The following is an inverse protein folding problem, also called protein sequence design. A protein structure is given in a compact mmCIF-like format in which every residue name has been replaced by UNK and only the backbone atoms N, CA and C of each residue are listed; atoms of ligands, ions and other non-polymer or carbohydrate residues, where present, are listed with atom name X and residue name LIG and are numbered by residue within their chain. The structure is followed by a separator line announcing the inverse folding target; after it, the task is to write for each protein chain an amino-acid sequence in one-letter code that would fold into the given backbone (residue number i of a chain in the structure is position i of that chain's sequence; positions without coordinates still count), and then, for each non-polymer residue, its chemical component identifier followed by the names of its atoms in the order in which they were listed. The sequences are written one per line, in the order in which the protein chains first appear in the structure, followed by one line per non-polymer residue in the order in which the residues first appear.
data_IF_651090571481
#
_entry.id   IF_651090571481
#
_cell.length_a   1.000
_cell.length_b   1.000
_cell.length_c   1.000
_cell.angle_alpha   90.00
_cell.angle_beta   90.00
_cell.angle_gamma   90.00
#
_symmetry.space_group_name_H-M   'P 1'
#
loop_
_entity.id
_entity.type
_entity.pdbx_description
1 polymer ?
#
# COMPACT_ATOMS: atom_id res chain seq x y z
N UNK A 1 30.37 47.05 -19.61
CA UNK A 1 29.03 47.69 -19.15
C UNK A 1 27.90 46.41 -19.71
N UNK A 2 27.86 45.02 -19.33
CA UNK A 2 27.21 44.39 -19.99
C UNK A 2 25.84 44.13 -19.00
N UNK A 3 24.83 44.31 -19.68
CA UNK A 3 23.55 43.96 -19.01
C UNK A 3 22.83 42.44 -18.59
N UNK A 4 23.16 42.32 -17.73
CA UNK A 4 22.44 40.63 -17.51
C UNK A 4 20.98 40.95 -17.05
N UNK A 5 20.34 40.88 -18.18
CA UNK A 5 18.95 40.61 -17.97
C UNK A 5 18.68 39.22 -17.51
N UNK A 6 17.66 39.44 -15.99
CA UNK A 6 17.06 38.83 -15.07
C UNK A 6 15.73 38.37 -15.83
N UNK A 7 15.56 36.99 -15.91
CA UNK A 7 14.31 36.79 -16.09
C UNK A 7 13.46 36.14 -15.41
N UNK A 8 12.31 37.58 -14.89
CA UNK A 8 11.98 36.70 -13.61
C UNK A 8 10.56 35.26 -14.07
N UNK A 9 10.60 34.61 -12.78
CA UNK A 9 9.21 33.49 -12.70
C UNK A 9 8.17 33.90 -13.37
N UNK A 10 7.54 33.07 -14.57
CA UNK A 10 6.47 33.26 -14.79
C UNK A 10 5.28 32.55 -14.10
N UNK A 11 5.14 33.47 -13.30
CA UNK A 11 3.96 32.85 -12.28
C UNK A 11 2.31 32.42 -13.20
N UNK A 12 2.57 31.07 -14.07
CA UNK A 12 1.47 30.33 -13.73
C UNK A 12 0.47 30.82 -13.33
N UNK A 13 -0.52 31.36 -13.85
CA UNK A 13 -2.18 31.72 -13.26
C UNK A 13 -2.42 30.48 -12.79
N UNK A 14 -2.68 29.73 -11.96
CA UNK A 14 -3.84 29.05 -11.37
C UNK A 14 -5.28 29.21 -11.70
N UNK A 15 -5.50 28.59 -12.92
CA UNK A 15 -6.59 28.49 -13.62
C UNK A 15 -7.68 27.56 -12.16
N UNK A 16 -7.83 28.00 -12.00
CA UNK A 16 -9.11 26.90 -10.86
C UNK A 16 -10.20 26.20 -11.89
N UNK A 17 -9.66 24.51 -12.33
CA UNK A 17 -11.05 24.04 -13.17
C UNK A 17 -12.20 24.19 -13.00
N UNK A 18 -12.74 25.22 -13.75
CA UNK A 18 -14.28 25.08 -13.65
C UNK A 18 -14.78 23.67 -13.68
N UNK A 19 -15.59 23.65 -12.98
CA UNK A 19 -16.43 22.27 -12.46
C UNK A 19 -16.97 22.07 -14.62
N UNK A 20 -16.68 21.02 -14.67
CA UNK A 20 -17.14 20.40 -16.44
C UNK A 20 -17.96 20.50 -16.10
N UNK A 21 -19.69 20.71 -17.00
CA UNK A 21 -20.77 20.27 -17.12
C UNK A 21 -20.61 18.53 -16.59
N UNK A 22 -21.90 18.33 -15.89
CA UNK A 22 -21.79 16.98 -15.55
C UNK A 22 -22.39 16.01 -16.48
N UNK A 23 -22.75 16.37 -17.87
CA UNK A 23 -23.04 15.95 -19.18
C UNK A 23 -21.71 15.54 -19.91
N UNK A 24 -20.44 16.01 -19.63
CA UNK A 24 -19.34 15.81 -20.18
C UNK A 24 -18.08 14.63 -19.74
N UNK A 25 -17.68 13.96 -20.31
CA UNK A 25 -17.09 12.68 -19.75
C UNK A 25 -15.37 13.11 -19.18
N UNK A 26 -15.25 12.52 -18.23
CA UNK A 26 -14.12 12.79 -17.66
C UNK A 26 -12.88 11.69 -18.71
N UNK A 27 -11.93 12.69 -19.05
CA UNK A 27 -10.70 12.00 -19.04
C UNK A 27 -9.95 11.42 -18.30
N UNK A 28 -9.81 10.22 -18.86
CA UNK A 28 -9.17 8.92 -17.39
C UNK A 28 -7.65 8.79 -18.76
N UNK A 29 -6.48 8.44 -17.78
CA UNK A 29 -5.13 8.08 -18.02
C UNK A 29 -4.96 6.81 -16.95
N UNK A 30 -4.95 5.48 -17.78
CA UNK A 30 -4.88 4.55 -16.63
C UNK A 30 -2.58 4.26 -16.94
N UNK A 31 -1.61 4.61 -15.88
CA UNK A 31 -0.24 4.40 -15.72
C UNK A 31 -0.41 3.19 -15.12
N UNK A 32 0.45 2.29 -15.60
CA UNK A 32 0.70 0.63 -15.11
C UNK A 32 -0.52 -0.34 -15.90
N UNK A 33 -0.43 -1.00 -16.88
CA UNK A 33 -1.90 -1.82 -17.24
C UNK A 33 -1.42 -3.27 -16.98
N UNK A 34 -0.45 -3.74 -16.49
CA UNK A 34 -0.64 -5.14 -15.57
C UNK A 34 -1.57 -4.97 -15.07
N UNK A 35 -2.11 -6.67 -14.13
CA UNK A 35 -2.96 -6.80 -14.08
C UNK A 35 -4.28 -6.72 -13.04
N UNK A 36 -3.89 -5.26 -12.10
CA UNK A 36 -4.80 -4.38 -11.51
C UNK A 36 -4.40 -3.47 -12.30
N UNK A 37 -3.86 -2.88 -13.27
CA UNK A 37 -4.40 -2.04 -14.26
C UNK A 37 -5.16 -2.36 -15.36
N UNK A 38 -5.36 -3.56 -15.71
CA UNK A 38 -6.70 -4.24 -16.68
C UNK A 38 -7.87 -3.77 -15.72
N UNK A 39 -8.11 -4.15 -14.24
CA UNK A 39 -9.11 -4.44 -14.29
C UNK A 39 -9.23 -2.88 -13.84
N UNK A 40 -8.14 -1.59 -13.14
CA UNK A 40 -9.15 -0.23 -13.51
C UNK A 40 -9.00 -0.15 -15.10
N UNK A 41 -8.95 -0.53 -16.01
CA UNK A 41 -8.96 -0.13 -17.23
C UNK A 41 -10.56 -0.85 -17.36
N UNK A 42 -11.04 -1.38 -17.37
CA UNK A 42 -12.54 -2.05 -17.38
C UNK A 42 -13.27 -1.26 -16.10
N UNK A 43 -12.92 -0.81 -15.27
CA UNK A 43 -13.62 -0.64 -14.51
C UNK A 43 -13.95 1.14 -14.86
N UNK A 44 -13.19 1.92 -15.47
CA UNK A 44 -13.30 3.42 -16.18
C UNK A 44 -13.75 3.00 -17.85
N UNK A 45 -13.35 2.08 -18.26
CA UNK A 45 -14.25 2.17 -19.73
C UNK A 45 -15.60 1.61 -19.56
N UNK A 46 -16.29 0.61 -18.71
CA UNK A 46 -17.65 0.48 -18.49
C UNK A 46 -18.36 1.52 -18.39
N UNK A 47 -18.18 2.76 -17.96
CA UNK A 47 -18.55 3.82 -17.42
C UNK A 47 -18.75 5.00 -18.63
N UNK A 48 -20.14 4.88 -18.90
CA UNK A 48 -20.80 6.42 -19.41
C UNK A 48 -20.26 7.54 -19.36
N UNK A 49 -19.68 7.83 -18.29
CA UNK A 49 -19.21 9.09 -17.93
C UNK A 49 -17.72 9.05 -17.99
N UNK A 50 -17.17 8.30 -18.48
CA UNK A 50 -15.34 8.09 -18.25
C UNK A 50 -15.17 8.13 -19.91
N UNK A 51 -13.72 8.11 -20.09
CA UNK A 51 -13.57 8.04 -21.34
C UNK A 51 -11.88 7.89 -21.20
N UNK A 52 -11.19 6.94 -21.91
CA UNK A 52 -9.80 6.36 -21.11
C UNK A 52 -9.16 7.04 -22.19
N UNK A 53 -8.40 7.89 -22.38
CA UNK A 53 -7.41 8.78 -23.17
C UNK A 53 -5.95 8.42 -23.47
N UNK A 54 -5.26 7.74 -22.23
CA UNK A 54 -4.45 6.87 -22.27
C UNK A 54 -4.31 5.72 -21.34
N UNK A 55 -3.98 4.58 -22.49
CA UNK A 55 -2.86 3.58 -21.68
C UNK A 55 -1.38 3.99 -21.51
N UNK A 56 -0.57 3.68 -20.51
CA UNK A 56 0.95 4.07 -19.84
C UNK A 56 1.38 2.84 -19.31
N UNK A 57 2.23 2.20 -19.66
CA UNK A 57 3.17 1.02 -19.19
C UNK A 57 4.55 1.30 -19.71
N UNK A 58 5.47 1.05 -19.10
CA UNK A 58 7.34 0.67 -19.13
C UNK A 58 6.96 -0.10 -20.33
N UNK A 59 6.61 -1.02 -20.06
CA UNK A 59 6.57 -2.06 -20.76
C UNK A 59 4.89 -2.15 -22.33
N UNK A 60 5.12 -1.35 -23.35
CA UNK A 60 4.49 -0.64 -24.06
C UNK A 60 3.92 -1.85 -24.85
N UNK A 61 3.77 -3.38 -24.85
CA UNK A 61 2.96 -3.94 -25.25
C UNK A 61 1.81 -4.36 -24.17
N UNK A 62 2.55 -4.45 -22.96
CA UNK A 62 0.92 -4.44 -21.83
C UNK A 62 0.01 -3.42 -22.45
N UNK A 63 0.35 -1.73 -22.58
CA UNK A 63 -0.46 -1.13 -22.76
C UNK A 63 -1.08 -1.15 -24.03
N UNK A 64 -0.56 -2.19 -24.99
CA UNK A 64 -1.21 -2.40 -26.53
C UNK A 64 -2.28 -3.22 -26.17
N UNK A 65 -1.53 -4.35 -25.31
CA UNK A 65 -2.68 -5.37 -24.97
C UNK A 65 -4.36 -5.12 -24.66
N UNK A 66 -4.46 -4.09 -24.05
CA UNK A 66 -5.47 -3.47 -23.55
C UNK A 66 -6.20 -2.52 -24.35
N UNK A 67 -5.81 -2.10 -25.44
CA UNK A 67 -6.50 -1.31 -26.21
C UNK A 67 -8.12 -1.72 -27.05
N UNK A 68 -7.82 -3.09 -27.59
CA UNK A 68 -9.12 -3.94 -28.07
C UNK A 68 -10.39 -4.02 -27.01
N UNK A 69 -9.49 -4.11 -26.10
CA UNK A 69 -11.24 -3.80 -24.22
C UNK A 69 -11.50 -3.22 -23.95
N UNK A 70 -10.83 -1.64 -23.99
CA UNK A 70 -10.86 -0.03 -24.13
C UNK A 70 -12.08 0.37 -25.66
N UNK A 71 -11.67 -0.06 -26.59
CA UNK A 71 -12.54 -0.09 -28.06
C UNK A 71 -13.96 -0.65 -27.95
N UNK A 72 -14.73 -2.00 -26.88
CA UNK A 72 -15.65 -2.70 -26.91
C UNK A 72 -16.23 -1.25 -26.10
N UNK A 73 -16.27 -0.33 -25.47
CA UNK A 73 -17.05 0.48 -24.80
C UNK A 73 -16.65 1.73 -24.85
N UNK A 74 -15.86 2.48 -26.14
CA UNK A 74 -15.52 3.77 -26.59
C UNK A 74 -15.44 3.70 -28.10
N UNK A 75 -15.49 5.20 -28.74
CA UNK A 75 -15.21 4.61 -29.97
C UNK A 75 -14.28 5.23 -30.55
N UNK A 76 -13.53 6.11 -29.87
CA UNK A 76 -11.87 6.51 -29.74
C UNK A 76 -11.21 6.04 -28.96
N UNK A 77 -10.30 5.41 -29.84
CA UNK A 77 -9.30 4.53 -29.48
C UNK A 77 -8.21 5.27 -28.29
N UNK A 78 -7.49 4.57 -27.25
CA UNK A 78 -6.38 5.61 -26.46
C UNK A 78 -5.45 5.44 -26.72
N UNK A 79 -4.89 6.35 -26.48
CA UNK A 79 -3.60 6.18 -27.16
C UNK A 79 -2.64 5.36 -25.74
N UNK A 80 -1.34 4.66 -26.64
CA UNK A 80 -0.59 4.05 -25.69
C UNK A 80 1.10 4.52 -25.98
N UNK A 81 1.50 4.89 -24.26
CA UNK A 81 2.86 5.45 -24.31
C UNK A 81 3.51 4.93 -23.32
N UNK A 82 4.74 4.98 -23.16
CA UNK A 82 5.44 4.31 -22.28
C UNK A 82 5.97 5.59 -21.11
N UNK A 83 5.83 6.84 -21.24
CA UNK A 83 6.26 7.50 -20.61
C UNK A 83 5.21 8.39 -20.22
N UNK A 84 5.38 8.23 -19.28
CA UNK A 84 3.95 9.04 -18.10
C UNK A 84 3.96 10.64 -18.09
N UNK A 85 5.02 11.12 -18.73
CA UNK A 85 5.24 12.71 -18.41
C UNK A 85 4.53 13.15 -19.58
N UNK A 86 4.28 12.33 -20.96
CA UNK A 86 3.63 12.81 -22.23
C UNK A 86 1.52 12.67 -21.67
N UNK A 87 1.17 12.51 -20.33
CA UNK A 87 -0.08 12.56 -20.10
C UNK A 87 -0.33 13.48 -19.65
N UNK A 88 0.57 14.35 -18.69
CA UNK A 88 0.58 15.69 -17.77
C UNK A 88 0.09 16.94 -18.30
N UNK A 89 0.46 16.67 -19.80
CA UNK A 89 0.26 18.15 -20.44
C UNK A 89 -0.90 17.60 -21.34
N UNK A 90 -1.74 17.27 -21.36
CA UNK A 90 -2.88 17.10 -21.81
C UNK A 90 -4.05 17.15 -21.16
N UNK A 91 -4.46 18.18 -21.47
CA UNK A 91 -5.94 19.34 -20.72
C UNK A 91 -7.26 18.16 -21.45
N UNK A 92 -7.11 17.24 -22.11
CA UNK A 92 -8.12 16.09 -22.14
C UNK A 92 -8.41 15.30 -21.42
N UNK A 93 -7.07 15.42 -20.74
CA UNK A 93 -7.37 14.37 -19.22
C UNK A 93 -7.69 14.77 -17.99
N UNK A 94 -8.58 14.22 -17.32
CA UNK A 94 -8.92 15.14 -15.96
C UNK A 94 -8.39 14.05 -14.07
N UNK A 95 -8.49 13.02 -14.79
CA UNK A 95 -7.84 11.88 -13.83
C UNK A 95 -6.84 11.05 -14.61
N UNK A 96 -5.89 10.61 -13.55
CA UNK A 96 -5.07 9.76 -13.35
C UNK A 96 -5.36 8.35 -12.22
N UNK A 97 -5.11 7.39 -12.87
CA UNK A 97 -5.28 5.92 -12.31
C UNK A 97 -4.22 5.30 -11.97
N UNK A 98 -3.44 4.66 -11.09
CA UNK A 98 -2.21 4.60 -10.88
C UNK A 98 -2.06 2.80 -10.24
N UNK A 99 -1.64 2.11 -11.32
CA UNK A 99 -1.49 0.61 -10.52
C UNK A 99 -0.48 0.36 -11.17
N UNK A 100 0.94 0.74 -10.92
CA UNK A 100 2.12 0.62 -11.35
C UNK A 100 3.05 -0.29 -10.22
N UNK A 101 4.35 -0.03 -10.48
CA UNK A 101 5.01 -0.72 -9.53
C UNK A 101 5.07 0.36 -8.68
N UNK A 102 5.35 -0.38 -6.89
CA UNK A 102 5.44 1.00 -5.52
C UNK A 102 6.34 2.03 -5.75
N UNK A 103 7.24 1.72 -6.65
CA UNK A 103 8.31 2.65 -5.94
C UNK A 103 8.17 3.91 -6.83
N UNK A 104 6.78 3.35 -8.46
CA UNK A 104 6.43 4.57 -9.08
C UNK A 104 4.83 5.12 -8.27
N UNK A 105 4.53 4.88 -7.40
CA UNK A 105 3.30 5.44 -6.92
C UNK A 105 3.26 7.14 -6.53
N UNK A 106 4.34 7.21 -5.73
CA UNK A 106 3.81 8.67 -4.89
C UNK A 106 4.63 9.47 -6.17
N UNK A 107 5.87 9.24 -6.86
CA UNK A 107 6.56 10.31 -7.93
C UNK A 107 5.34 10.34 -8.97
N UNK A 108 4.78 9.74 -9.45
CA UNK A 108 3.94 9.80 -10.56
C UNK A 108 2.08 10.56 -10.17
N UNK A 109 1.59 10.18 -8.75
CA UNK A 109 0.60 10.64 -8.20
C UNK A 109 1.04 12.35 -7.89
N UNK A 110 2.28 12.26 -7.58
CA UNK A 110 2.48 14.00 -7.17
C UNK A 110 2.92 15.10 -8.71
N UNK A 111 3.49 14.40 -9.23
CA UNK A 111 3.56 14.92 -11.11
C UNK A 111 2.06 14.90 -11.30
N UNK A 112 1.18 14.29 -11.36
CA UNK A 112 -0.30 14.29 -11.78
C UNK A 112 -0.80 15.25 -11.52
N UNK A 113 -1.00 15.62 -9.62
CA UNK A 113 -1.53 16.51 -8.95
C UNK A 113 -1.38 17.88 -9.42
N UNK A 114 0.43 18.07 -9.53
CA UNK A 114 0.46 19.43 -9.68
C UNK A 114 0.56 19.81 -11.53
N UNK A 115 -0.11 18.75 -12.65
CA UNK A 115 -0.21 18.69 -13.08
C UNK A 115 -1.83 19.27 -13.26
N UNK A 116 -2.45 19.38 -12.48
CA UNK A 116 -3.99 19.32 -11.88
C UNK A 116 -4.63 18.35 -12.25
N UNK A 117 -4.15 17.40 -12.39
CA UNK A 117 -4.97 15.90 -12.43
C UNK A 117 -5.69 15.47 -10.84
N UNK A 118 -6.53 14.71 -10.88
CA UNK A 118 -7.13 13.76 -10.03
C UNK A 118 -6.52 12.70 -10.01
N UNK A 119 -6.29 11.61 -8.83
CA UNK A 119 -5.72 10.83 -8.81
C UNK A 119 -6.38 9.52 -8.17
N UNK A 120 -6.36 8.35 -8.81
CA UNK A 120 -6.77 7.17 -7.87
C UNK A 120 -5.45 6.79 -7.69
N UNK A 121 -5.01 5.92 -6.92
CA UNK A 121 -3.17 5.47 -7.01
C UNK A 121 -3.73 4.08 -5.99
N UNK A 122 -3.02 2.95 -6.57
CA UNK A 122 -3.17 1.58 -6.16
C UNK A 122 -2.29 1.86 -4.81
N UNK A 123 -2.63 0.64 -3.64
CA UNK A 123 -1.97 0.45 -2.49
C UNK A 123 -0.89 -0.89 -2.96
N UNK A 124 0.59 0.03 -1.62
CA UNK A 124 0.46 0.71 -0.68
C UNK A 124 1.03 1.96 -1.55
N UNK A 125 0.43 3.30 -1.53
CA UNK A 125 0.08 4.46 -1.63
C UNK A 125 1.56 5.12 -2.36
N UNK A 126 2.51 4.20 -1.74
CA UNK A 126 4.09 4.97 -1.97
C UNK A 126 4.99 3.77 -1.40
N UNK A 127 6.03 3.93 -1.54
CA UNK A 127 7.20 2.83 -1.47
C UNK A 127 8.20 3.18 0.28
N UNK A 128 7.97 4.37 0.64
CA UNK A 128 9.06 4.29 1.94
C UNK A 128 7.28 5.87 1.95
N UNK A 129 7.81 5.96 3.49
CA UNK A 129 7.18 7.05 4.63
C UNK A 129 7.20 8.23 3.96
N UNK A 130 8.39 8.78 4.00
CA UNK A 130 8.36 10.59 3.02
C UNK A 130 7.07 10.02 1.73
N UNK A 131 7.66 9.62 1.08
CA UNK A 131 6.85 9.12 -0.04
C UNK A 131 5.29 9.63 0.03
N UNK A 132 5.12 9.17 0.68
CA UNK A 132 3.64 8.96 1.23
C UNK A 132 2.59 10.66 1.92
N UNK A 133 3.75 10.86 2.66
CA UNK A 133 3.58 12.55 3.46
C UNK A 133 3.70 13.32 2.38
N UNK A 134 4.82 12.99 1.33
CA UNK A 134 4.80 14.25 0.04
C UNK A 134 3.24 14.49 -0.54
N UNK A 135 3.19 12.86 -0.93
CA UNK A 135 1.84 13.09 -1.55
C UNK A 135 0.35 13.50 -1.33
N UNK A 136 0.04 13.44 0.83
CA UNK A 136 -0.37 13.97 1.34
C UNK A 136 -0.38 15.29 1.14
N UNK A 137 0.34 16.04 1.10
CA UNK A 137 1.29 17.81 1.52
C UNK A 137 0.71 18.31 -0.23
N UNK A 138 0.97 17.56 -1.65
CA UNK A 138 0.95 17.97 -2.90
C UNK A 138 -0.62 17.67 -2.60
N UNK A 139 -1.61 16.63 -2.26
CA UNK A 139 -3.01 16.99 -2.87
C UNK A 139 -3.46 18.04 -1.77
N UNK A 140 -3.21 18.50 -1.06
CA UNK A 140 -4.01 19.37 -0.28
C UNK A 140 -3.64 21.25 -0.56
N UNK A 141 -1.79 21.06 -1.22
CA UNK A 141 -1.31 22.28 -1.75
C UNK A 141 -2.42 22.33 -2.63
N UNK A 142 -2.14 21.08 -3.95
CA UNK A 142 -2.92 21.62 -5.64
C UNK A 142 -4.30 21.43 -5.33
N UNK A 143 -5.10 21.39 -4.37
CA UNK A 143 -6.62 21.04 -4.09
C UNK A 143 -7.26 19.36 -4.84
N UNK A 144 -6.17 19.12 -4.94
CA UNK A 144 -6.67 17.10 -5.87
C UNK A 144 -6.90 16.64 -4.98
N UNK A 145 -8.52 15.66 -6.01
CA UNK A 145 -9.05 14.47 -5.18
C UNK A 145 -8.04 13.51 -5.37
N UNK A 146 -7.55 12.48 -4.04
CA UNK A 146 -6.11 11.52 -4.24
C UNK A 146 -7.11 10.64 -3.25
N UNK A 147 -7.47 9.87 -4.25
CA UNK A 147 -7.95 8.47 -3.66
C UNK A 147 -7.16 7.13 -3.49
N UNK A 148 -6.96 6.21 -2.69
CA UNK A 148 -6.64 5.33 -2.45
C UNK A 148 -7.14 3.91 -2.75
N UNK A 149 -6.33 2.86 -2.97
CA UNK A 149 -7.30 1.84 -3.84
C UNK A 149 -7.20 1.00 -2.47
N UNK A 150 -7.36 1.08 -1.00
CA UNK A 150 -7.81 0.70 0.12
C UNK A 150 -9.39 -0.18 -0.43
N UNK A 151 -10.06 -0.88 -1.45
CA UNK A 151 -11.56 -0.80 -1.54
C UNK A 151 -11.94 -1.64 -0.84
N UNK A 152 -11.23 -2.36 0.62
CA UNK A 152 -12.28 -2.82 1.90
C UNK A 152 -12.90 -1.99 2.43
N UNK A 153 -12.15 -0.38 2.57
CA UNK A 153 -13.15 0.64 2.97
C UNK A 153 -15.12 0.70 2.42
N UNK A 154 -15.22 0.03 1.00
CA UNK A 154 -15.99 0.80 0.49
C UNK A 154 -17.41 -0.21 0.71
N UNK A 155 -16.80 -2.02 1.23
CA UNK A 155 -17.47 -2.97 1.39
C UNK A 155 -18.19 -2.62 2.75
N UNK A 156 -19.19 -3.32 2.55
CA UNK A 156 -20.77 -2.69 3.67
C UNK A 156 -20.55 -3.82 4.75
N UNK A 157 -19.85 -4.74 4.65
CA UNK A 157 -19.85 -5.43 5.91
C UNK A 157 -18.70 -4.64 6.76
N UNK A 158 -17.56 -3.94 5.85
CA UNK A 158 -16.50 -3.82 7.01
C UNK A 158 -16.99 -2.81 7.54
N UNK A 159 -18.03 -1.69 6.71
CA UNK A 159 -18.83 -0.27 7.55
C UNK A 159 -19.48 -1.22 8.76
N UNK A 160 -20.24 -1.85 8.49
CA UNK A 160 -21.01 -2.04 9.38
C UNK A 160 -20.17 -2.74 10.74
N UNK A 161 -19.30 -3.64 10.86
CA UNK A 161 -18.35 -4.31 11.38
C UNK A 161 -17.59 -2.75 12.47
N UNK A 162 -17.27 -1.58 11.41
CA UNK A 162 -16.29 -0.50 12.50
C UNK A 162 -17.56 -0.04 13.16
N UNK A 163 -19.34 0.74 12.34
CA UNK A 163 -20.10 1.08 13.17
C UNK A 163 -20.36 0.41 14.77
N UNK A 164 -20.71 -1.40 14.58
CA UNK A 164 -20.82 -2.37 15.54
C UNK A 164 -20.00 -2.16 16.37
N UNK A 165 -18.67 -2.03 16.34
CA UNK A 165 -17.58 -1.91 17.01
C UNK A 165 -17.73 -0.15 18.12
N UNK A 166 -17.80 0.83 17.06
CA UNK A 166 -18.36 2.15 17.56
C UNK A 166 -19.15 2.26 18.55
N UNK A 167 -20.16 1.42 18.27
CA UNK A 167 -21.37 1.25 19.09
C UNK A 167 -21.21 0.73 20.33
N UNK A 168 -19.44 0.10 20.94
CA UNK A 168 -19.64 -0.52 22.19
C UNK A 168 -20.11 -1.84 22.10
N UNK A 169 -20.65 -2.61 20.88
CA UNK A 169 -21.38 -3.95 21.13
C UNK A 169 -20.37 -5.35 21.10
N UNK A 170 -18.88 -4.94 21.09
CA UNK A 170 -18.04 -6.22 21.45
C UNK A 170 -17.41 -5.97 22.15
N UNK A 171 -17.67 -4.75 23.31
CA UNK A 171 -16.90 -4.28 24.10
C UNK A 171 -15.55 -3.45 24.15
N UNK A 172 -14.99 -3.21 24.92
CA UNK A 172 -13.72 -2.76 24.46
C UNK A 172 -12.87 -2.69 23.61
N UNK A 173 -12.10 -2.44 22.59
CA UNK A 173 -11.39 -2.74 21.90
C UNK A 173 -10.36 -2.42 21.75
N UNK A 174 -8.86 -3.62 21.97
CA UNK A 174 -7.71 -2.62 22.74
C UNK A 174 -6.70 -3.66 21.22
N UNK A 175 -7.32 -4.76 20.46
CA UNK A 175 -6.25 -5.52 20.11
C UNK A 175 -6.75 -6.14 18.52
N UNK A 176 -6.11 -5.57 17.16
CA UNK A 176 -6.23 -6.39 16.26
C UNK A 176 -5.15 -7.04 15.72
N UNK A 177 -5.36 -8.63 14.81
CA UNK A 177 -4.45 -9.20 14.47
C UNK A 177 -4.85 -9.15 12.59
N UNK A 178 -4.06 -8.59 11.93
CA UNK A 178 -4.04 -8.69 10.61
C UNK A 178 -3.69 -9.99 9.86
N UNK A 179 -4.10 -10.73 10.49
CA UNK A 179 -3.76 -12.52 9.23
C UNK A 179 -3.33 -12.11 7.75
N UNK A 180 -2.28 -12.77 7.39
CA UNK A 180 -1.70 -12.58 5.66
C UNK A 180 -1.55 -13.80 5.54
N UNK A 181 -2.36 -14.42 5.63
CA UNK A 181 -1.57 -16.12 5.15
C UNK A 181 -2.72 -16.77 3.55
N UNK A 182 -1.45 -16.18 2.57
CA UNK A 182 -1.13 -16.12 1.16
C UNK A 182 0.39 -16.82 0.94
N UNK A 183 -0.08 -18.13 0.45
CA UNK A 183 0.47 -19.25 0.06
C UNK A 183 1.45 -18.37 -1.39
N UNK A 184 3.04 -18.30 -1.16
CA UNK A 184 3.67 -17.98 -1.72
C UNK A 184 4.85 -18.98 -2.31
N UNK A 185 4.88 -19.14 -3.47
CA UNK A 185 6.17 -20.25 -4.02
C UNK A 185 7.30 -19.42 -4.02
N UNK A 186 8.98 -19.99 -4.24
CA UNK A 186 10.08 -19.39 -4.60
C UNK A 186 9.84 -18.74 -6.20
N UNK A 187 10.82 -17.67 -6.50
CA UNK A 187 10.41 -16.68 -7.37
C UNK A 187 11.51 -16.90 -8.88
N UNK A 188 12.07 -18.31 -8.22
CA UNK A 188 13.43 -18.86 -9.11
C UNK A 188 14.83 -18.22 -8.52
N UNK A 189 15.48 -19.05 -8.99
CA UNK A 189 17.18 -18.67 -8.31
C UNK A 189 17.71 -17.09 -9.00
N UNK A 190 18.29 -16.66 -7.79
CA UNK A 190 19.29 -15.17 -8.30
C UNK A 190 19.92 -14.88 -9.43
N UNK A 191 20.47 -14.43 -10.32
CA UNK A 191 21.04 -14.50 -11.25
C UNK A 191 20.78 -12.63 -12.14
N UNK A 192 21.65 -12.78 -13.39
CA UNK A 192 21.70 -11.53 -14.27
C UNK A 192 20.47 -12.01 -15.73
N UNK A 193 19.46 -11.18 -15.87
CA UNK A 193 18.42 -11.20 -16.58
C UNK A 193 18.00 -9.94 -17.14
N UNK A 194 17.82 -10.03 -18.74
CA UNK A 194 17.64 -9.02 -19.45
C UNK A 194 15.97 -8.77 -18.95
N UNK A 195 15.69 -7.39 -18.96
CA UNK A 195 13.75 -7.11 -18.83
C UNK A 195 13.44 -7.82 -20.47
N UNK A 196 12.57 -7.39 -20.75
CA UNK A 196 11.40 -7.74 -22.17
C UNK A 196 11.60 -6.58 -23.13
N UNK A 197 12.29 -6.90 -23.75
CA UNK A 197 12.31 -6.02 -25.55
C UNK A 197 11.48 -4.87 -25.65
N UNK A 198 10.69 -5.09 -25.32
CA UNK A 198 9.29 -4.19 -24.73
C UNK A 198 9.50 -3.41 -24.02
N UNK A 199 10.10 -3.46 -22.61
CA UNK A 199 10.72 -2.55 -21.65
C UNK A 199 11.29 -1.81 -22.03
N UNK A 200 10.98 -0.40 -21.88
CA UNK A 200 11.73 0.81 -21.45
C UNK A 200 12.06 0.70 -20.04
N UNK A 201 13.38 -0.07 -19.42
CA UNK A 201 14.06 -0.60 -18.28
C UNK A 201 14.48 1.30 -17.49
N UNK A 202 15.03 1.79 -18.48
CA UNK A 202 15.09 3.10 -17.53
C UNK A 202 13.66 3.69 -16.93
N UNK A 203 12.67 4.05 -18.04
CA UNK A 203 11.17 3.96 -17.87
C UNK A 203 10.60 3.28 -16.41
N UNK A 204 10.96 2.24 -16.54
CA UNK A 204 10.68 0.84 -15.24
C UNK A 204 11.17 1.10 -14.26
N UNK A 205 12.40 1.44 -14.30
CA UNK A 205 13.38 1.82 -12.73
C UNK A 205 13.04 3.00 -12.12
N UNK A 206 12.88 4.10 -12.80
CA UNK A 206 12.08 5.83 -12.55
C UNK A 206 13.07 6.06 -11.15
N UNK A 207 12.33 6.46 -10.55
CA UNK A 207 13.03 6.84 -9.32
C UNK A 207 13.82 5.84 -8.04
N UNK A 208 13.83 4.58 -8.78
CA UNK A 208 14.78 3.64 -8.22
C UNK A 208 16.24 3.20 -8.37
N UNK A 209 17.31 2.38 -8.14
CA UNK A 209 17.95 3.00 -8.18
C UNK A 209 18.65 1.53 -9.58
N UNK A 210 19.13 1.81 -10.91
CA UNK A 210 19.07 1.43 -12.49
C UNK A 210 19.83 0.30 -12.27
N UNK A 211 19.63 -0.68 -11.49
CA UNK A 211 20.30 -2.20 -10.99
C UNK A 211 19.39 -2.80 -11.99
N UNK A 212 20.94 -4.21 -12.38
CA UNK A 212 20.07 -5.50 -13.61
C UNK A 212 19.20 -6.02 -12.63
N UNK A 213 18.14 -6.58 -13.11
CA UNK A 213 17.59 -7.50 -13.19
C UNK A 213 18.63 -8.70 -12.55
N UNK A 214 17.64 -9.11 -11.20
CA UNK A 214 17.92 -10.46 -10.70
C UNK A 214 16.89 -11.59 -10.01
N UNK A 215 16.11 -11.39 -11.06
CA UNK A 215 14.70 -12.41 -11.21
C UNK A 215 14.51 -12.76 -12.38
N UNK A 216 14.50 -13.93 -12.48
CA UNK A 216 13.77 -14.78 -14.02
C UNK A 216 12.78 -14.11 -14.31
N UNK A 217 11.66 -14.16 -13.88
CA UNK A 217 10.35 -13.19 -14.15
C UNK A 217 10.26 -12.20 -13.92
N UNK A 218 10.46 -10.98 -14.77
CA UNK A 218 10.09 -9.58 -14.76
C UNK A 218 9.36 -9.12 -14.49
N UNK A 219 7.64 -9.17 -15.06
CA UNK A 219 6.57 -8.85 -14.12
C UNK A 219 6.42 -9.60 -12.99
N UNK A 220 5.72 -9.32 -12.41
CA UNK A 220 5.02 -9.42 -10.81
C UNK A 220 5.83 -9.76 -9.75
N UNK A 221 7.04 -10.51 -9.33
CA UNK A 221 8.24 -10.93 -8.84
C UNK A 221 8.70 -9.33 -8.09
N UNK A 222 8.37 -8.36 -9.11
CA UNK A 222 9.36 -7.12 -8.44
C UNK A 222 8.47 -6.59 -6.89
N UNK A 223 7.52 -7.57 -6.36
CA UNK A 223 7.46 -7.09 -5.35
C UNK A 223 8.15 -7.64 -3.93
N UNK A 224 8.86 -8.78 -4.42
CA UNK A 224 9.79 -8.94 -3.37
C UNK A 224 11.45 -8.99 -3.36
N UNK A 225 11.44 -7.42 -3.84
CA UNK A 225 12.91 -6.93 -4.51
C UNK A 225 12.56 -5.19 -3.41
N UNK A 226 13.48 -5.38 -2.50
CA UNK A 226 13.37 -4.30 -1.76
C UNK A 226 13.53 -2.85 -2.52
N UNK A 227 14.09 -2.36 -3.31
CA UNK A 227 14.24 -1.48 -4.23
C UNK A 227 12.84 -1.01 -5.14
N UNK A 228 11.71 -1.73 -5.20
CA UNK A 228 10.66 -2.02 -6.15
C UNK A 228 9.50 -2.25 -5.77
N UNK A 229 9.48 -2.87 -4.29
CA UNK A 229 8.20 -3.43 -3.78
C UNK A 229 8.83 -3.39 -2.40
N UNK A 230 7.43 -3.83 -1.87
CA UNK A 230 7.48 -3.71 -0.50
C UNK A 230 7.38 -4.85 0.44
N UNK A 231 7.23 -6.42 0.08
CA UNK A 231 7.19 -7.97 0.31
C UNK A 231 5.11 -8.14 0.58
N UNK A 232 5.05 -8.96 0.69
CA UNK A 232 3.51 -9.15 1.56
C UNK A 232 3.15 -8.53 2.44
N UNK A 233 4.24 -7.55 3.52
CA UNK A 233 3.13 -6.58 4.35
C UNK A 233 3.14 -5.69 3.67
N UNK A 234 3.61 -5.01 3.15
CA UNK A 234 3.19 -3.86 1.84
C UNK A 234 2.02 -4.26 0.54
N UNK A 235 2.33 -5.36 0.44
CA UNK A 235 1.46 -6.01 -0.94
C UNK A 235 0.16 -6.17 -0.49
N UNK A 236 0.00 -7.07 0.46
CA UNK A 236 -1.35 -7.88 1.50
C UNK A 236 -1.91 -7.60 2.33
N UNK A 237 -0.74 -7.07 3.43
CA UNK A 237 -0.92 -6.77 4.58
C UNK A 237 -1.40 -5.32 4.77
N UNK A 238 -1.10 -4.41 3.90
CA UNK A 238 -1.82 -3.33 3.78
C UNK A 238 -3.28 -2.97 4.17
N UNK A 239 -4.07 -4.04 3.06
CA UNK A 239 -6.07 -3.98 3.30
C UNK A 239 -6.30 -4.64 4.77
N UNK A 240 -5.41 -5.31 5.50
CA UNK A 240 -6.02 -5.40 7.07
C UNK A 240 -5.63 -4.24 7.77
N UNK A 241 -4.55 -4.36 7.88
CA UNK A 241 -3.86 -2.63 8.58
C UNK A 241 -4.52 -1.48 7.91
N UNK A 242 -5.10 -1.36 7.12
CA UNK A 242 -6.10 -0.25 6.99
C UNK A 242 -7.68 -0.13 7.99
N UNK A 243 -7.82 -1.26 7.35
CA UNK A 243 -9.22 -1.90 8.00
C UNK A 243 -8.92 -1.69 9.61
N UNK A 244 -8.05 -2.65 10.36
CA UNK A 244 -7.41 -2.71 11.78
C UNK A 244 -7.17 -1.25 12.47
N UNK A 245 -6.44 -0.43 11.81
CA UNK A 245 -6.60 1.11 12.24
C UNK A 245 -7.78 1.68 12.32
N UNK A 246 -8.88 1.50 11.14
CA UNK A 246 -10.38 2.22 11.02
C UNK A 246 -10.72 1.39 12.31
N UNK A 247 -11.00 0.29 12.49
CA UNK A 247 -11.91 -0.34 13.52
C UNK A 247 -11.27 0.09 14.79
N UNK A 248 -9.93 0.03 15.23
CA UNK A 248 -9.40 0.32 16.18
C UNK A 248 -9.87 2.17 16.69
N UNK A 249 -9.76 2.89 15.61
CA UNK A 249 -9.71 4.71 15.49
C UNK A 249 -8.41 4.96 15.65
N UNK A 250 -7.30 4.15 15.47
CA UNK A 250 -5.86 4.76 15.87
C UNK A 250 -5.56 5.63 14.81
N UNK A 251 -4.74 6.40 15.17
CA UNK A 251 -4.32 7.37 13.94
C UNK A 251 -2.43 7.27 13.80
N UNK A 252 -1.78 8.27 12.73
CA UNK A 252 -0.25 8.20 12.82
C UNK A 252 0.35 7.02 12.78
N UNK A 253 1.87 6.55 12.78
CA UNK A 253 2.64 5.55 12.74
C UNK A 253 2.67 4.50 14.52
N UNK A 254 2.24 5.01 15.18
CA UNK A 254 1.59 4.24 16.67
C UNK A 254 3.30 5.19 17.21
N UNK A 255 3.68 4.69 18.72
CA UNK A 255 4.20 5.02 19.56
C UNK A 255 5.46 3.91 19.47
N UNK A 256 5.63 2.65 19.41
CA UNK A 256 6.58 1.94 18.61
C UNK A 256 5.94 0.52 17.47
N UNK A 257 7.58 0.48 16.97
CA UNK A 257 7.17 -0.84 16.12
C UNK A 257 7.99 -1.91 16.16
N UNK A 258 8.04 -2.87 15.87
CA UNK A 258 9.01 -4.06 16.29
C UNK A 258 8.49 -4.89 15.11
N UNK A 259 9.81 -5.64 14.53
CA UNK A 259 9.32 -7.18 13.37
C UNK A 259 10.03 -7.89 13.81
N UNK A 260 9.99 -9.19 13.26
CA UNK A 260 10.89 -10.02 13.10
C UNK A 260 10.08 -11.17 12.51
N UNK A 261 11.20 -12.27 11.55
CA UNK A 261 10.96 -12.96 10.44
C UNK A 261 11.66 -13.40 9.49
N UNK A 262 11.25 -13.93 8.18
CA UNK A 262 12.54 -13.61 7.16
C UNK A 262 12.07 -14.51 6.11
N UNK A 263 12.90 -14.51 5.07
CA UNK A 263 12.52 -15.51 4.27
C UNK A 263 12.80 -17.19 3.88
N UNK A 264 11.84 -17.79 4.54
CA UNK A 264 12.09 -19.09 5.13
C UNK A 264 11.20 -19.97 4.04
N UNK A 265 11.50 -21.20 4.45
CA UNK A 265 11.35 -22.81 4.06
C UNK A 265 11.98 -22.79 2.17
N UNK A 266 12.18 -22.03 1.60
CA UNK A 266 12.95 -22.00 0.49
C UNK A 266 14.31 -21.02 0.42
N UNK A 267 15.29 -20.66 -0.95
CA UNK A 267 15.70 -20.58 -0.65
C UNK A 267 15.45 -19.66 -2.56
N UNK A 268 15.40 -18.47 -2.64
CA UNK A 268 15.19 -17.85 -4.01
C UNK A 268 15.51 -16.16 -4.45
N UNK A 269 15.58 -15.23 -5.96
CA UNK A 269 15.86 -14.11 -6.15
C UNK A 269 15.40 -12.71 -4.85
N UNK A 270 14.06 -13.42 -4.01
CA UNK A 270 13.74 -12.66 -3.14
C UNK A 270 14.31 -11.94 -1.87
N UNK A 271 14.18 -10.96 -2.00
CA UNK A 271 14.35 -9.79 -0.75
C UNK A 271 13.67 -9.91 0.47
N UNK A 272 12.95 -9.84 0.55
CA UNK A 272 12.16 -9.65 1.31
C UNK A 272 10.79 -10.69 1.79
N UNK A 273 10.65 -10.72 3.48
CA UNK A 273 10.50 -12.05 4.14
C UNK A 273 8.93 -12.29 3.36
N UNK A 274 8.87 -13.79 3.82
CA UNK A 274 7.75 -14.52 3.43
C UNK A 274 7.12 -14.80 5.02
N UNK A 275 7.61 -14.86 5.56
CA UNK A 275 6.93 -15.27 7.23
C UNK A 275 8.11 -14.10 8.33
N UNK A 276 6.72 -13.05 8.62
CA UNK A 276 7.11 -11.79 9.60
C UNK A 276 5.55 -11.74 10.49
N UNK A 277 6.34 -10.86 11.37
CA UNK A 277 5.28 -10.57 12.60
C UNK A 277 5.89 -9.18 12.47
N UNK A 278 5.03 -8.29 13.02
CA UNK A 278 4.97 -7.02 12.84
C UNK A 278 4.01 -6.51 14.18
N UNK A 279 4.57 -5.72 15.57
CA UNK A 279 3.84 -5.37 16.58
C UNK A 279 3.94 -3.61 16.42
N UNK A 280 2.75 -3.36 16.32
CA UNK A 280 2.62 -1.57 16.47
C UNK A 280 2.14 -1.43 18.04
N UNK A 281 2.38 -0.67 18.32
CA UNK A 281 2.21 -0.13 19.29
C UNK A 281 1.21 1.16 19.24
N UNK A 282 0.27 1.36 19.67
CA UNK A 282 -0.54 3.17 19.87
C UNK A 282 -0.56 3.59 21.28
N UNK A 283 -0.12 2.57 22.40
CA UNK A 283 -0.35 2.99 23.70
C UNK A 283 -1.18 1.47 24.44
N UNK A 284 -2.75 2.05 24.62
CA UNK A 284 -3.59 1.37 25.14
C UNK A 284 -4.13 0.52 24.05
N UNK A 285 -3.64 0.58 22.71
CA UNK A 285 -4.07 -0.12 21.36
C UNK A 285 -3.04 -0.65 21.11
N UNK A 286 -3.23 -1.69 20.04
CA UNK A 286 -2.13 -2.60 19.49
C UNK A 286 -2.64 -3.24 18.32
N UNK A 287 -1.64 -2.82 17.01
CA UNK A 287 -1.61 -4.15 15.43
C UNK A 287 -0.67 -5.14 15.79
N UNK A 288 -1.24 -6.15 15.50
CA UNK A 288 -0.23 -7.13 15.14
C UNK A 288 -0.07 -7.98 13.68
N UNK A 289 0.66 -7.94 12.80
CA UNK A 289 0.57 -8.13 11.54
C UNK A 289 1.56 -9.25 11.30
N UNK A 290 0.84 -10.64 11.06
CA UNK A 290 1.29 -12.00 10.82
C UNK A 290 1.33 -11.99 9.36
N UNK A 291 2.54 -12.09 8.81
CA UNK A 291 2.49 -12.58 6.96
C UNK A 291 2.98 -14.21 7.01
N UNK A 292 2.41 -14.47 6.33
CA UNK A 292 2.40 -16.12 6.58
C UNK A 292 2.50 -16.70 5.20
N UNK A 293 3.37 -16.65 4.22
CA UNK A 293 3.37 -17.31 2.87
C UNK A 293 3.79 -18.42 2.03
N UNK A 294 3.86 -19.49 3.17
CA UNK A 294 4.20 -20.77 3.36
C UNK A 294 2.56 -21.25 3.74
N UNK A 295 2.65 -22.64 3.49
CA UNK A 295 0.96 -23.25 4.04
C UNK A 295 0.92 -22.68 5.74
N UNK A 296 -0.24 -22.23 5.85
CA UNK A 296 -0.48 -21.99 7.30
C UNK A 296 -1.94 -22.47 7.29
N UNK A 297 -2.20 -22.77 9.31
CA UNK A 297 -3.30 -23.37 9.92
C UNK A 297 -4.19 -21.20 10.36
N UNK A 298 -5.30 -21.38 10.57
CA UNK A 298 -6.36 -20.11 11.00
C UNK A 298 -6.26 -20.01 12.15
N UNK A 299 -6.13 -19.04 12.50
CA UNK A 299 -5.94 -18.37 14.06
C UNK A 299 -8.09 -17.99 14.25
N UNK A 300 -8.39 -18.58 15.30
CA UNK A 300 -9.48 -17.83 15.35
C UNK A 300 -10.90 -17.98 13.99
N UNK A 301 -10.20 -19.28 13.18
CA UNK A 301 -10.91 -19.43 12.21
C UNK A 301 -10.50 -18.55 10.49
N UNK A 302 -9.27 -18.10 11.11
CA UNK A 302 -9.07 -16.71 10.32
C UNK A 302 -7.57 -16.65 10.25
N UNK A 303 -7.59 -17.36 8.51
CA UNK A 303 -5.64 -17.73 8.10
C UNK A 303 -5.46 -16.33 6.73
N UNK A 304 -6.42 -15.50 6.25
CA UNK A 304 -6.32 -14.45 5.69
C UNK A 304 -7.34 -13.67 5.57
N UNK A 305 -7.04 -12.63 6.83
CA UNK A 305 -8.49 -11.46 7.07
C UNK A 305 -8.07 -10.46 8.51
N UNK A 306 -9.21 -10.63 9.20
CA UNK A 306 -8.67 -9.63 10.36
C UNK A 306 -9.47 -10.40 11.66
N UNK A 307 -8.92 -10.42 12.99
CA UNK A 307 -9.20 -10.89 14.55
C UNK A 307 -9.19 -9.52 14.98
N UNK A 308 -10.50 -8.92 15.56
CA UNK A 308 -10.49 -7.97 16.29
C UNK A 308 -10.99 -8.40 17.55
N UNK A 309 -9.99 -8.07 18.83
CA UNK A 309 -10.49 -8.42 19.98
C UNK A 309 -10.80 -7.37 20.69
N UNK A 310 -12.41 -7.68 21.48
CA UNK A 310 -13.08 -6.66 22.28
C UNK A 310 -12.76 -7.44 23.30
N UNK A 311 -13.38 -6.45 24.84
CA UNK A 311 -13.24 -7.59 26.02
C UNK A 311 -14.69 -8.62 25.88
N UNK A 312 -15.83 -8.51 25.38
CA UNK A 312 -17.31 -8.97 25.59
C UNK A 312 -16.98 -9.93 23.72
N UNK A 313 -16.07 -10.46 23.56
CA UNK A 313 -16.19 -11.17 22.12
C UNK A 313 -15.12 -10.61 21.27
N UNK A 314 -15.44 -11.27 20.12
CA UNK A 314 -14.29 -11.02 19.04
C UNK A 314 -15.33 -11.04 17.66
N UNK A 315 -14.48 -10.14 16.63
CA UNK A 315 -14.61 -10.06 15.12
C UNK A 315 -13.94 -10.52 14.36
N UNK A 316 -14.43 -11.46 13.25
CA UNK A 316 -13.44 -11.79 12.36
C UNK A 316 -14.12 -11.21 11.25
N UNK A 317 -12.61 -10.60 10.12
CA UNK A 317 -13.34 -9.81 8.70
C UNK A 317 -12.52 -10.40 7.68
N UNK A 318 -12.84 -10.32 6.57
CA UNK A 318 -12.64 -10.45 5.46
C UNK A 318 -12.55 -9.47 4.19
N UNK A 319 -12.15 -9.13 3.13
CA UNK A 319 -12.60 -8.16 2.36
C UNK A 319 -14.08 -7.96 1.82
N UNK A 320 -14.88 -9.51 2.19
CA UNK A 320 -16.40 -9.21 1.96
C UNK A 320 -17.26 -9.53 2.74
N UNK A 321 -17.09 -10.11 3.78
CA UNK A 321 -17.70 -10.79 5.18
C UNK A 321 -17.03 -9.80 6.64
N UNK A 322 -17.87 -9.81 7.52
CA UNK A 322 -17.44 -9.62 8.67
C UNK A 322 -18.24 -10.55 10.01
N UNK A 323 -18.20 -11.17 11.11
CA UNK A 323 -19.05 -12.15 11.59
C UNK A 323 -18.63 -12.02 13.47
N UNK A 324 -19.68 -11.56 14.60
CA UNK A 324 -19.22 -11.30 15.77
C UNK A 324 -19.07 -13.19 15.93
N UNK A 325 -18.30 -13.09 17.35
CA UNK A 325 -18.40 -14.33 17.77
C UNK A 325 -18.67 -13.90 19.89
N UNK A 326 -18.85 -14.97 20.72
CA UNK A 326 -18.52 -14.72 21.94
C UNK A 326 -17.06 -15.25 22.15
N UNK A 327 -17.12 -15.25 23.67
CA UNK A 327 -15.11 -15.37 23.99
C UNK A 327 -15.38 -17.01 24.31
N UNK A 328 -16.05 -17.90 23.70
CA UNK A 328 -16.62 -18.92 23.29
C UNK A 328 -16.35 -19.01 22.22
N UNK A 329 -16.25 -18.72 21.18
CA UNK A 329 -15.81 -18.69 19.63
C UNK A 329 -17.50 -19.54 19.21
N UNK A 330 -18.57 -19.25 19.61
CA UNK A 330 -19.75 -19.53 19.50
C UNK A 330 -20.11 -18.03 18.46
N UNK A 331 -20.58 -18.40 17.14
CA UNK A 331 -21.04 -17.13 16.07
C UNK A 331 -22.05 -16.38 16.27
N UNK A 332 -22.48 -15.43 17.14
CA UNK A 332 -23.42 -14.39 16.80
C UNK A 332 -24.15 -13.97 15.62
N UNK A 333 -23.65 -13.52 15.13
CA UNK A 333 -24.21 -13.11 13.73
C UNK A 333 -22.99 -12.28 12.70
N UNK A 334 -23.75 -12.95 11.58
CA UNK A 334 -22.99 -12.20 10.40
C UNK A 334 -23.09 -10.09 10.34
N UNK A 335 -22.36 -9.53 10.24
CA UNK A 335 -21.90 -8.18 9.55
C UNK A 335 -22.75 -7.97 8.22
N UNK A 336 -23.83 -7.23 7.90
CA UNK A 336 -24.05 -6.69 6.81
C UNK A 336 -24.10 -5.68 6.36
N UNK A 337 -24.06 -4.93 5.25
CA UNK A 337 -24.32 -3.92 4.94
C UNK A 337 -24.17 -3.27 3.31
N UNK A 338 -24.67 -2.09 2.76
CA UNK A 338 -24.42 -1.32 1.35
C UNK A 338 -23.18 -1.43 0.99
N UNK A 339 -22.68 -2.38 0.02
CA UNK A 339 -21.30 -2.01 -0.65
C UNK A 339 -21.22 -0.76 -2.10
N UNK A 340 -20.56 0.05 -1.61
CA UNK A 340 -20.51 0.63 -2.95
C UNK A 340 -19.07 0.58 -3.96
N UNK A 341 -19.21 1.09 -4.69
CA UNK A 341 -18.05 0.54 -5.87
C UNK A 341 -17.11 1.82 -5.53
N UNK A 342 -16.41 1.46 -5.45
CA UNK A 342 -14.92 1.90 -4.53
C UNK A 342 -14.44 3.21 -5.97
N UNK A 343 -14.32 3.04 -7.63
CA UNK A 343 -14.43 3.77 -8.02
C UNK A 343 -15.31 4.71 -8.23
N UNK A 344 -16.75 4.57 -8.04
CA UNK A 344 -18.01 5.24 -8.16
C UNK A 344 -17.34 6.41 -7.31
N UNK A 345 -17.47 6.19 -5.78
CA UNK A 345 -17.21 6.81 -4.72
C UNK A 345 -16.02 7.90 -5.48
N UNK A 346 -15.14 7.84 -6.06
CA UNK A 346 -13.54 8.51 -6.56
C UNK A 346 -14.36 9.45 -7.06
N UNK A 347 -14.92 8.90 -8.42
CA UNK A 347 -16.12 9.58 -9.33
C UNK A 347 -16.47 11.01 -8.80
N UNK A 348 -17.45 10.30 -7.66
CA UNK A 348 -18.57 11.30 -7.27
C UNK A 348 -17.77 12.74 -6.50
N UNK A 349 -16.31 12.32 -6.16
CA UNK A 349 -16.02 12.98 -4.64
C UNK A 349 -14.58 14.06 -6.08
N UNK A 350 -14.54 13.36 -7.13
CA UNK A 350 -14.03 14.47 -8.57
C UNK A 350 -14.86 15.56 -8.91
N UNK A 351 -16.58 14.85 -8.78
CA UNK A 351 -17.23 15.77 -9.59
C UNK A 351 -17.81 16.67 -8.19
N UNK A 352 -18.03 16.25 -6.76
CA UNK A 352 -18.07 17.15 -5.56
C UNK A 352 -16.97 18.15 -5.66
N UNK A 353 -15.42 17.95 -5.56
CA UNK A 353 -14.82 18.65 -4.86
C UNK A 353 -14.07 18.53 -3.41
N UNK A 354 -14.98 17.44 -3.07
CA UNK A 354 -14.90 17.23 -1.64
C UNK A 354 -13.81 16.13 -1.35
N UNK A 355 -12.90 16.55 -0.89
CA UNK A 355 -11.85 15.16 -0.37
C UNK A 355 -12.90 14.29 0.60
N UNK A 356 -13.32 15.09 1.61
CA UNK A 356 -14.22 14.20 2.82
C UNK A 356 -15.50 13.17 2.25
N UNK A 357 -15.90 13.50 0.57
CA UNK A 357 -16.26 12.05 -0.06
C UNK A 357 -16.04 10.68 -0.02
N UNK A 358 -14.24 11.06 -0.33
CA UNK A 358 -13.26 9.80 -0.35
C UNK A 358 -14.23 8.62 0.53
N UNK A 359 -13.76 7.52 0.63
CA UNK A 359 -13.79 6.63 1.30
C UNK A 359 -12.56 6.15 1.70
N UNK A 360 -11.24 6.35 0.92
CA UNK A 360 -10.45 6.19 1.47
C UNK A 360 -9.32 7.48 1.03
N UNK A 361 -9.16 8.75 1.59
CA UNK A 361 -8.58 9.52 1.27
C UNK A 361 -7.29 9.47 1.02
N UNK A 362 -6.07 10.38 0.37
CA UNK A 362 -4.59 10.04 0.38
C UNK A 362 -4.01 10.17 1.71
N UNK A 363 -4.23 10.83 2.81
CA UNK A 363 -4.01 10.43 4.15
C UNK A 363 -3.86 8.90 4.87
N UNK A 364 -5.20 8.68 4.59
CA UNK A 364 -5.47 7.62 5.16
C UNK A 364 -5.30 6.20 4.54
N UNK A 365 -4.56 6.15 3.26
CA UNK A 365 -3.65 5.51 2.53
C UNK A 365 -2.10 5.29 2.65
N UNK A 366 -1.75 7.08 3.10
CA UNK A 366 -0.30 7.05 3.38
C UNK A 366 -0.34 6.61 5.39
N UNK A 367 -1.32 6.66 6.04
CA UNK A 367 -0.89 6.29 7.10
C UNK A 367 -1.28 5.23 7.12
N UNK A 368 -1.85 4.01 6.52
CA UNK A 368 -1.96 2.51 6.69
C UNK A 368 -0.72 1.81 5.54
N UNK A 369 -0.51 2.44 4.58
CA UNK A 369 1.61 2.31 4.03
C UNK A 369 2.35 2.49 4.98
N UNK A 370 2.22 3.69 6.08
CA UNK A 370 3.35 4.14 6.56
C UNK A 370 3.92 2.85 7.62
N UNK A 371 2.65 2.03 8.44
CA UNK A 371 3.00 0.52 9.42
C UNK A 371 3.82 -0.36 8.53
N UNK A 372 2.95 -0.49 7.45
CA UNK A 372 3.78 -1.64 6.95
C UNK A 372 4.93 -0.91 6.15
N UNK A 373 5.60 0.10 5.83
CA UNK A 373 7.38 0.74 5.92
C UNK A 373 8.01 0.59 7.24
N UNK A 374 7.00 1.12 8.33
CA UNK A 374 8.16 1.15 9.68
C UNK A 374 8.22 -0.52 10.30
N UNK A 375 7.37 -1.47 9.93
CA UNK A 375 7.11 -3.13 10.27
C UNK A 375 8.38 -3.49 9.34
N UNK A 376 8.64 -3.01 8.09
CA UNK A 376 9.90 -3.40 7.12
C UNK A 376 10.98 -2.55 7.35
N UNK A 377 11.39 -2.05 7.83
CA UNK A 377 12.21 -0.61 8.49
C UNK A 377 12.75 -1.38 9.68
N UNK A 378 11.71 -2.14 10.51
CA UNK A 378 12.53 -2.38 11.86
C UNK A 378 13.01 -3.92 11.70
N UNK A 379 12.19 -4.77 10.18
CA UNK A 379 12.92 -5.66 10.20
C UNK A 379 14.45 -5.50 9.38
N UNK A 380 14.46 -4.84 8.47
CA UNK A 380 16.16 -4.48 7.37
C UNK A 380 17.00 -3.96 8.09
N UNK A 381 16.93 -3.44 9.70
CA UNK A 381 17.73 -3.44 10.86
C UNK A 381 17.71 -4.48 11.75
N UNK A 382 16.85 -5.28 11.31
CA UNK A 382 17.38 -6.42 12.56
C UNK A 382 18.61 -7.46 12.45
N UNK A 383 19.25 -8.24 13.39
CA UNK A 383 20.13 -9.45 13.08
C UNK A 383 19.51 -10.80 13.87
N UNK A 384 19.93 -11.43 13.08
CA UNK A 384 19.64 -13.14 13.16
C UNK A 384 19.46 -13.25 14.64
N UNK A 385 18.71 -13.82 15.14
CA UNK A 385 18.32 -14.29 16.90
C UNK A 385 17.69 -15.62 16.87
N UNK A 386 18.30 -16.13 18.22
CA UNK A 386 17.56 -17.33 18.46
C UNK A 386 16.01 -16.66 19.31
N UNK A 387 15.05 -18.22 19.25
CA UNK A 387 13.91 -17.69 19.38
C UNK A 387 14.07 -17.32 21.26
N UNK A 388 14.69 -17.76 21.97
CA UNK A 388 14.59 -17.53 23.33
C UNK A 388 14.84 -15.63 23.18
N UNK A 389 16.07 -15.03 22.75
CA UNK A 389 16.09 -13.70 22.69
C UNK A 389 14.67 -12.98 22.09
N UNK A 390 14.06 -14.03 21.15
CA UNK A 390 13.26 -13.06 20.24
C UNK A 390 12.26 -12.83 21.24
N UNK A 391 11.59 -13.71 22.00
CA UNK A 391 10.49 -14.20 22.69
C UNK A 391 11.10 -13.14 24.50
N UNK A 392 12.23 -13.08 24.79
CA UNK A 392 12.27 -11.75 25.22
C UNK A 392 12.22 -10.14 25.53
N UNK A 393 12.57 -10.95 23.94
CA UNK A 393 12.47 -9.00 23.43
C UNK A 393 10.87 -9.01 23.08
N UNK A 394 10.04 -9.53 22.57
CA UNK A 394 8.60 -9.29 22.89
C UNK A 394 7.70 -9.09 23.87
N UNK A 395 8.26 -9.95 24.95
CA UNK A 395 7.84 -9.69 26.16
C UNK A 395 8.37 -8.79 26.70
N UNK A 396 8.74 -7.50 26.64
CA UNK A 396 9.11 -6.02 26.82
C UNK A 396 8.76 -5.26 26.27
N UNK A 397 7.66 -5.65 25.06
CA UNK A 397 6.57 -5.19 24.43
C UNK A 397 5.62 -4.16 24.94
N UNK A 398 5.33 -3.22 25.21
CA UNK A 398 3.81 -2.81 25.41
C UNK A 398 2.71 -2.89 24.04
N UNK A 399 2.21 -4.45 24.03
CA UNK A 399 1.61 -5.15 23.42
C UNK A 399 0.48 -5.53 23.81
N UNK A 400 -1.13 -4.71 23.53
CA UNK A 400 -1.93 -5.34 24.17
C UNK A 400 -2.39 -7.38 23.34
N UNK A 401 -2.36 -8.08 24.38
CA UNK A 401 -2.41 -9.44 24.12
C UNK A 401 -1.51 -10.30 24.10
N UNK A 402 -1.40 -11.51 24.52
CA UNK A 402 -0.46 -12.33 24.55
C UNK A 402 0.22 -12.72 23.48
N UNK A 403 1.62 -11.89 23.47
CA UNK A 403 2.58 -11.94 22.53
C UNK A 403 3.18 -13.20 22.45
N UNK A 404 3.23 -13.72 23.31
CA UNK A 404 4.37 -15.34 23.76
C UNK A 404 2.79 -16.57 22.98
N UNK A 405 1.81 -16.22 22.89
CA UNK A 405 0.85 -17.14 22.08
C UNK A 405 1.16 -16.74 20.43
N UNK A 406 1.30 -15.89 20.44
CA UNK A 406 1.35 -15.10 19.20
C UNK A 406 2.84 -15.87 18.29
N UNK A 407 3.86 -15.49 19.37
CA UNK A 407 5.28 -16.48 18.60
C UNK A 407 5.33 -17.92 18.79
N UNK A 408 4.51 -18.52 19.57
CA UNK A 408 4.41 -19.82 19.68
C UNK A 408 3.97 -20.42 18.51
N UNK A 409 3.07 -19.90 18.02
CA UNK A 409 2.02 -19.61 16.70
C UNK A 409 2.65 -19.49 15.32
N UNK A 410 3.64 -18.84 15.51
CA UNK A 410 4.30 -18.32 14.58
C UNK A 410 5.68 -19.57 14.12
N UNK A 411 6.28 -20.10 15.64
CA UNK A 411 7.06 -20.92 15.31
C UNK A 411 6.59 -22.53 15.23
N UNK A 412 5.71 -22.41 15.76
CA UNK A 412 4.76 -23.73 14.92
C UNK A 412 4.88 -23.81 13.59
N UNK A 413 4.09 -22.91 13.16
CA UNK A 413 4.21 -22.66 11.80
C UNK A 413 5.27 -22.79 11.01
N UNK A 414 6.30 -22.05 11.17
CA UNK A 414 7.90 -22.36 10.47
C UNK A 414 7.75 -24.24 10.86
N UNK A 415 7.77 -24.64 11.86
CA UNK A 415 8.17 -25.94 12.17
C UNK A 415 6.83 -26.99 11.49
N UNK A 416 5.76 -26.73 11.07
CA UNK A 416 4.94 -27.24 10.49
C UNK A 416 5.37 -27.32 8.65
N UNK A 417 6.17 -26.40 8.35
CA UNK A 417 7.02 -26.13 7.40
C UNK A 417 8.05 -26.59 6.65
N UNK A 418 8.56 -27.77 7.76
CA UNK A 418 10.17 -28.16 7.86
C UNK A 418 11.19 -27.07 8.15
N UNK A 419 10.93 -26.02 8.95
CA UNK A 419 11.81 -24.58 9.09
C UNK A 419 12.35 -25.36 10.10
N UNK A 420 14.14 -25.42 9.54
CA UNK A 420 15.15 -25.57 10.57
C UNK A 420 15.76 -24.30 10.88
N UNK A 421 15.31 -23.78 12.05
CA UNK A 421 15.65 -22.26 12.76
C UNK A 421 16.92 -22.43 12.98
N UNK A 422 17.78 -23.79 13.26
CA UNK A 422 18.93 -23.54 13.65
C UNK A 422 20.35 -23.61 11.97
N UNK A 423 19.59 -23.76 11.50
CA UNK A 423 20.09 -23.37 9.63
C UNK A 423 19.67 -22.30 9.46
N UNK A 424 18.34 -21.83 9.57
CA UNK A 424 17.88 -20.92 9.08
C UNK A 424 17.32 -19.81 10.16
N UNK A 425 17.99 -19.12 11.08
CA UNK A 425 17.33 -18.69 12.26
C UNK A 425 16.39 -17.57 11.61
N UNK A 426 15.71 -17.01 12.43
CA UNK A 426 14.77 -15.51 12.49
C UNK A 426 15.61 -14.43 12.34
N UNK A 427 15.57 -13.52 11.92
CA UNK A 427 15.78 -11.88 12.13
C UNK A 427 14.76 -11.21 12.49
N UNK A 428 15.63 -10.85 13.83
CA UNK A 428 15.06 -9.93 14.91
C UNK A 428 15.31 -8.37 14.47
N UNK A 429 13.75 -7.43 14.32
CA UNK A 429 14.37 -6.33 14.11
C UNK A 429 14.51 -5.60 15.92
N UNK A 430 14.50 -4.21 15.54
CA UNK A 430 15.09 -3.56 16.76
C UNK A 430 13.54 -3.22 17.27
N UNK A 431 12.86 -2.93 18.85
CA UNK A 431 11.93 -1.84 19.07
C UNK A 431 12.72 -0.13 18.55
N UNK A 432 11.96 -0.01 17.62
CA UNK A 432 12.26 1.47 17.00
C UNK A 432 11.01 2.45 17.72
N UNK A 433 11.16 3.65 18.68
CA UNK A 433 10.36 4.52 19.40
C UNK A 433 10.14 5.52 18.03
N UNK A 434 8.84 5.53 17.79
CA UNK A 434 8.80 7.22 16.96
C UNK A 434 8.13 8.06 17.38
N UNK A 435 8.59 9.47 16.44
CA UNK A 435 7.88 11.12 17.15
C UNK A 435 6.69 10.85 16.16
N UNK A 436 5.53 10.81 16.59
CA UNK A 436 4.28 10.26 16.03
C UNK A 436 3.70 11.59 15.30
N UNK A 437 4.55 12.72 15.74
CA UNK A 437 3.84 14.17 14.68
C UNK A 437 4.42 14.69 13.56
N UNK A 438 6.61 13.75 13.98
CA UNK A 438 7.35 14.22 12.51
C UNK A 438 6.97 13.25 12.09
N UNK A 439 6.97 11.63 12.40
CA UNK A 439 6.96 10.59 11.45
C UNK A 439 8.23 10.36 11.53
N UNK A 440 8.62 10.36 12.55
CA UNK A 440 10.42 10.08 12.44
C UNK A 440 10.77 8.92 13.67
N UNK A 441 12.05 8.26 13.59
CA UNK A 441 12.49 7.79 14.88
C UNK A 441 13.11 8.39 16.02
N UNK A 442 12.63 8.12 16.70
CA UNK A 442 13.40 8.92 18.34
C UNK A 442 15.05 8.04 18.31
N UNK A 443 15.71 9.09 18.13
CA UNK A 443 17.55 8.83 18.47
C UNK A 443 17.94 7.54 17.43
N UNK A 444 17.05 7.77 16.59
CA UNK A 444 17.49 6.45 15.34
C UNK A 444 18.03 7.10 13.93
N UNK A 445 19.13 7.71 13.55
CA UNK A 445 19.72 7.78 12.44
C UNK A 445 19.59 6.87 11.23
N UNK A 446 19.84 5.58 11.87
CA UNK A 446 20.33 4.35 10.61
C UNK A 446 18.15 4.18 10.38
N UNK A 447 17.69 4.01 11.00
CA UNK A 447 16.01 4.14 11.02
C UNK A 447 15.57 5.00 10.16
N UNK A 448 15.69 6.67 10.64
CA UNK A 448 15.44 7.71 9.48
C UNK A 448 15.84 7.62 8.41
N UNK A 449 16.87 7.29 7.98
CA UNK A 449 17.72 6.79 6.44
C UNK A 449 16.68 5.93 5.74
N UNK A 450 15.93 4.76 6.06
CA UNK A 450 15.09 4.37 5.54
C UNK A 450 13.63 5.00 5.41
N UNK A 451 13.39 6.33 6.03
CA UNK A 451 11.85 6.80 5.60
C UNK A 451 11.89 7.24 4.48
N UNK A 452 13.10 7.54 3.67
CA UNK A 452 13.30 7.89 2.15
C UNK A 452 14.22 7.23 1.25
N UNK A 453 14.54 7.62 0.76
CA UNK A 453 15.15 6.75 -0.18
C UNK A 453 16.12 7.65 -1.32
N UNK A 454 17.68 7.73 -1.71
CA UNK A 454 18.64 8.37 -3.32
C UNK A 454 17.34 8.02 -4.22
N UNK A 455 16.95 9.44 -5.05
CA UNK A 455 16.31 9.05 -5.80
C UNK A 455 17.37 9.18 -6.91
N UNK A 456 16.63 8.69 -8.31
CA UNK A 456 17.93 9.04 -9.36
C UNK A 456 17.14 10.26 -10.47
N UNK A 457 17.80 10.56 -11.10
CA UNK A 457 17.44 12.03 -11.55
C UNK A 457 17.05 11.33 -13.28
N UNK A 458 16.25 11.88 -13.66
CA UNK A 458 15.33 13.06 -13.21
C UNK A 458 14.50 12.72 -11.85
N UNK A 459 14.01 11.60 -11.53
CA UNK A 459 13.09 10.59 -10.89
C UNK A 459 12.79 11.08 -9.46
N UNK A 460 12.78 12.33 -9.42
CA UNK A 460 13.23 12.87 -7.56
C UNK A 460 11.73 13.48 -7.32
N UNK A 461 11.48 12.33 -5.82
CA UNK A 461 10.23 13.34 -5.31
C UNK A 461 11.13 14.21 -4.75
N UNK A 462 10.05 15.17 -4.76
CA UNK A 462 10.42 16.50 -3.98
C UNK A 462 10.34 16.25 -2.34
N UNK A 463 11.23 17.24 -2.02
CA UNK A 463 11.56 17.71 -0.67
C UNK A 463 10.41 18.66 0.07
N UNK A 464 9.68 18.57 0.83
CA UNK A 464 9.09 19.47 1.65
C UNK A 464 9.19 20.96 1.48
N UNK A 465 10.40 21.25 0.96
CA UNK A 465 10.25 22.99 0.93
C UNK A 465 10.46 22.91 -0.39
N UNK A 466 10.12 21.89 -1.35
CA UNK A 466 10.00 22.16 -3.02
C UNK A 466 8.67 21.96 -2.96
N UNK A 467 7.16 21.90 -2.19
CA UNK A 467 6.22 21.63 -2.65
C UNK A 467 5.85 23.13 -2.19
#
# INVERSE_FOLDING_TARGET
MIAATMAGPCAHSLKAAQSKSPNEKIGVAIIGTGGRGAAHTRAFASRRDCEIRYLCDADLSRAQTLVGSVAQHQKTAPKTVQDMRRIFDDDSVDIVSIASCNHWHALASIWAMQAGKDVYVEKPVSHNVSEGRRMVQVARKYRRICQTGTQYRSHGSNRAMVDYISAGKVGEVKLAFCMVGKRRGPIGARGKFDPPESVDYDLFCGPAPLAPVTRPRFHYDWHWIWDLGNGDLGNSGIHRVDIARWALGVKGPGKTVMSYGGRLGYSDAGETPNTQVTLHDFGDKSIVVEVHGLPTTAYKRMSNGLVIEGSDGYITSTQTSAAVFDLEGKKIQDLKGEATDHFDNFIQAVRSRKSSDLNADILEGHQSSALCHLGNISHRLGRQAKPAEILERLSAQNIQGDVAETFDRNLKHLKDNGVDLDKTPLTLGPSLAIDVKGETFIDNPQADSLLTRPYRDPFVVPEESAI
#
